data_IF_809374996601
#
_entry.id   IF_809374996601
#
_cell.length_a   1.000
_cell.length_b   1.000
_cell.length_c   1.000
_cell.angle_alpha   90.00
_cell.angle_beta   90.00
_cell.angle_gamma   90.00
#
_symmetry.space_group_name_H-M   'P 1'
#
loop_
_entity.id
_entity.type
_entity.pdbx_description
1 polymer ?
#
# COMPACT_ATOMS: atom_id res chain seq x y z
N UNK A 1 -20.86 -21.30 12.83
CA UNK A 1 -21.09 -20.12 12.06
C UNK A 1 -19.20 -19.30 12.27
N UNK A 2 -18.62 -20.08 11.53
CA UNK A 2 -16.77 -19.17 11.55
C UNK A 2 -17.06 -17.60 11.14
N UNK A 3 -16.90 -16.98 11.96
CA UNK A 3 -16.47 -15.72 11.40
C UNK A 3 -15.37 -16.11 10.98
N UNK A 4 -14.98 -15.90 9.72
CA UNK A 4 -14.16 -15.05 9.14
C UNK A 4 -13.14 -14.04 9.77
N UNK A 5 -12.08 -14.46 10.38
CA UNK A 5 -11.65 -13.09 10.96
C UNK A 5 -10.90 -12.32 9.99
N UNK A 6 -11.76 -11.52 9.43
CA UNK A 6 -11.51 -10.18 8.44
C UNK A 6 -9.86 -9.51 8.69
N UNK A 7 -9.63 -9.31 9.76
CA UNK A 7 -8.71 -8.81 10.00
C UNK A 7 -7.11 -9.95 9.76
N UNK A 8 -7.35 -11.33 9.22
CA UNK A 8 -6.13 -11.87 8.80
C UNK A 8 -5.55 -11.91 7.44
N UNK A 9 -6.40 -10.94 6.58
CA UNK A 9 -6.04 -10.37 5.66
C UNK A 9 -5.89 -8.96 5.10
N UNK A 10 -5.98 -8.35 6.06
CA UNK A 10 -5.51 -6.90 5.81
C UNK A 10 -3.90 -6.72 5.47
N UNK A 11 -3.87 -6.36 4.45
CA UNK A 11 -2.11 -6.17 4.21
C UNK A 11 -1.91 -4.75 4.28
N UNK A 12 -0.73 -4.60 5.22
CA UNK A 12 -0.24 -3.45 6.00
C UNK A 12 0.78 -2.97 5.36
N UNK A 13 0.90 -2.27 4.53
CA UNK A 13 2.27 -1.35 3.77
C UNK A 13 3.00 -0.42 4.48
N UNK A 14 3.93 -0.35 4.95
CA UNK A 14 4.83 0.75 5.67
C UNK A 14 5.43 1.63 4.76
N UNK A 15 5.20 2.67 4.42
CA UNK A 15 5.32 3.96 3.33
C UNK A 15 5.89 5.08 3.86
N UNK A 16 6.89 5.51 3.40
CA UNK A 16 6.61 7.04 3.79
C UNK A 16 5.67 7.91 2.83
N UNK A 17 4.95 9.23 3.38
CA UNK A 17 4.72 10.48 3.25
C UNK A 17 5.29 11.43 2.79
N UNK A 18 4.96 12.24 2.00
CA UNK A 18 5.72 13.54 1.86
C UNK A 18 4.18 14.67 2.27
N UNK A 19 4.48 15.41 3.43
CA UNK A 19 3.76 16.45 3.70
C UNK A 19 4.05 18.18 3.24
N UNK A 20 3.45 18.49 2.10
CA UNK A 20 3.34 19.59 1.18
C UNK A 20 2.26 20.24 1.04
N UNK A 21 2.26 21.35 1.36
CA UNK A 21 1.11 22.39 0.84
C UNK A 21 0.21 22.17 -0.33
N UNK A 22 -0.82 21.99 -0.07
CA UNK A 22 -2.08 21.23 -1.37
C UNK A 22 -1.87 22.32 -2.73
N UNK A 23 -1.55 23.45 -2.21
CA UNK A 23 -0.98 24.20 -3.60
C UNK A 23 0.36 24.00 -4.46
N UNK A 24 1.11 23.26 -3.75
CA UNK A 24 2.75 22.99 -4.14
C UNK A 24 1.93 21.08 -4.72
N UNK A 25 1.02 19.89 -3.74
CA UNK A 25 1.04 19.27 -3.87
C UNK A 25 1.21 18.66 -5.46
N UNK A 26 0.55 19.51 -6.29
CA UNK A 26 0.57 19.02 -8.11
C UNK A 26 1.74 19.13 -8.35
N UNK A 27 2.02 19.66 -8.34
CA UNK A 27 3.61 19.92 -8.73
C UNK A 27 5.21 19.06 -8.24
N UNK A 28 4.86 19.01 -6.47
CA UNK A 28 5.56 17.84 -6.41
C UNK A 28 4.76 16.59 -6.70
N UNK A 29 3.71 16.19 -7.10
CA UNK A 29 2.89 15.22 -7.69
C UNK A 29 3.47 14.93 -8.92
N UNK A 30 4.17 15.86 -9.49
CA UNK A 30 4.63 16.12 -10.86
C UNK A 30 6.07 15.05 -11.31
N UNK A 31 7.08 15.89 -10.21
CA UNK A 31 8.07 15.74 -10.25
C UNK A 31 8.52 14.03 -9.93
N UNK A 32 7.69 13.85 -8.88
CA UNK A 32 7.46 12.27 -8.45
C UNK A 32 6.57 11.17 -9.09
N UNK A 33 6.16 11.77 -9.87
CA UNK A 33 5.24 10.70 -11.04
C UNK A 33 6.51 10.20 -12.04
N UNK A 34 7.77 10.30 -12.22
CA UNK A 34 8.89 9.67 -12.77
C UNK A 34 8.81 8.25 -11.96
N UNK A 35 8.10 7.85 -11.25
CA UNK A 35 8.05 6.27 -10.79
C UNK A 35 8.15 6.31 -8.88
N UNK A 36 8.12 7.63 -8.74
CA UNK A 36 8.61 7.70 -6.76
C UNK A 36 7.54 7.35 -6.46
N UNK A 37 5.93 7.85 -7.23
CA UNK A 37 5.27 7.90 -6.57
C UNK A 37 4.30 6.05 -6.21
N UNK A 38 3.30 6.39 -5.17
CA UNK A 38 2.74 4.87 -4.87
C UNK A 38 2.01 4.40 -6.43
N UNK A 39 2.16 3.06 -7.33
CA UNK A 39 1.97 2.60 -8.03
C UNK A 39 1.21 1.90 -8.04
N UNK A 40 -0.51 2.37 -7.27
CA UNK A 40 -1.18 1.04 -6.55
C UNK A 40 -2.74 0.87 -7.63
N UNK A 41 -2.84 0.02 -8.30
CA UNK A 41 -4.22 0.85 -8.59
C UNK A 41 -5.15 1.20 -8.08
N UNK A 42 -6.46 1.83 -8.15
CA UNK A 42 -6.97 2.22 -6.94
C UNK A 42 -7.01 3.04 -6.17
N UNK A 43 -5.33 3.35 -5.34
CA UNK A 43 -5.23 4.14 -4.66
C UNK A 43 -4.58 5.52 -5.17
N UNK A 44 -4.89 6.56 -4.48
CA UNK A 44 -4.21 7.38 -4.64
C UNK A 44 -3.07 7.89 -3.89
N UNK A 45 -2.12 8.37 -5.23
CA UNK A 45 -0.70 8.83 -4.05
C UNK A 45 -0.76 9.90 -3.34
N UNK A 46 -1.96 10.50 -3.65
CA UNK A 46 -2.22 11.91 -3.05
C UNK A 46 -2.88 11.68 -2.06
N UNK A 47 -3.00 11.70 -0.30
CA UNK A 47 -4.10 12.21 0.15
C UNK A 47 -3.97 13.30 0.84
N UNK A 48 -5.40 13.04 1.74
CA UNK A 48 -5.95 14.41 2.81
C UNK A 48 -4.24 14.58 3.68
N UNK A 49 -4.36 15.36 4.07
CA UNK A 49 -3.37 15.60 5.90
C UNK A 49 -4.57 15.49 7.15
N UNK A 50 -4.43 14.04 7.96
CA UNK A 50 -5.51 14.56 9.10
C UNK A 50 -5.03 15.71 9.93
N UNK A 51 -3.50 15.91 10.30
CA UNK A 51 -3.32 17.28 10.82
C UNK A 51 -3.42 18.39 10.57
N UNK A 52 -3.81 18.77 9.17
CA UNK A 52 -3.87 20.14 8.82
C UNK A 52 -4.36 19.51 6.63
N UNK A 53 -5.76 20.14 6.85
CA UNK A 53 -6.34 20.75 5.67
C UNK A 53 -5.56 21.26 4.19
N UNK A 54 -4.76 22.24 4.67
CA UNK A 54 -4.11 23.04 4.39
C UNK A 54 -2.74 22.33 3.52
N UNK A 55 -2.43 20.90 3.75
CA UNK A 55 -1.44 20.11 3.47
C UNK A 55 -2.04 18.84 3.17
N UNK A 56 -1.21 18.24 2.06
CA UNK A 56 -1.56 16.78 1.07
C UNK A 56 -0.56 16.28 1.50
N UNK A 57 -0.44 14.74 1.87
CA UNK A 57 0.52 13.52 1.83
C UNK A 57 0.47 13.01 0.46
N UNK A 58 1.79 13.10 0.33
CA UNK A 58 1.96 12.55 -1.26
C UNK A 58 2.60 11.04 -0.52
N UNK A 59 2.54 10.31 -0.82
CA UNK A 59 2.36 8.41 -0.73
C UNK A 59 3.55 8.20 -1.28
N UNK A 60 4.68 8.09 -1.11
CA UNK A 60 5.17 7.28 -1.75
C UNK A 60 5.37 6.23 -1.97
N UNK A 61 6.29 5.56 -2.97
CA UNK A 61 6.40 4.20 -3.36
C UNK A 61 6.89 3.37 -2.43
N UNK A 62 6.38 1.89 -2.85
CA UNK A 62 6.82 0.81 -1.82
C UNK A 62 8.63 0.60 -1.41
N UNK A 63 9.33 0.86 -2.89
CA UNK A 63 11.07 1.06 -3.28
C UNK A 63 11.50 2.40 -2.20
N UNK A 64 10.95 3.20 -1.80
CA UNK A 64 11.23 4.15 -0.83
C UNK A 64 11.03 3.47 0.46
N UNK A 65 12.38 3.31 0.98
CA UNK A 65 12.26 2.51 2.63
C UNK A 65 12.88 3.33 3.35
N UNK A 66 13.51 4.34 3.10
CA UNK A 66 14.33 5.21 3.77
C UNK A 66 13.78 6.70 4.10
N UNK A 67 13.68 7.06 5.09
CA UNK A 67 12.87 8.19 5.08
C UNK A 67 13.94 9.52 4.87
N UNK A 68 15.19 9.63 4.60
CA UNK A 68 16.49 10.56 4.15
C UNK A 68 16.17 10.72 2.19
N UNK A 69 15.42 9.88 1.69
CA UNK A 69 14.64 9.72 0.67
C UNK A 69 16.12 9.44 -0.41
N UNK A 70 17.27 8.90 -0.07
CA UNK A 70 17.84 8.72 -1.12
C UNK A 70 18.22 7.31 -1.96
N UNK A 71 16.79 6.59 -2.36
CA UNK A 71 15.98 6.34 -2.89
C UNK A 71 15.79 7.03 -4.55
N UNK A 72 15.38 8.05 -3.95
CA UNK A 72 15.27 9.12 -4.92
C UNK A 72 16.41 10.05 -5.47
N UNK A 73 16.42 10.11 -7.26
CA UNK A 73 17.21 10.77 -7.53
C UNK A 73 17.90 12.16 -6.86
N UNK A 74 18.82 12.46 -6.71
CA UNK A 74 19.12 13.95 -5.93
C UNK A 74 18.23 15.01 -6.83
N UNK A 75 18.53 14.52 -8.10
CA UNK A 75 17.65 15.91 -9.08
C UNK A 75 16.24 15.88 -8.66
N UNK A 76 15.36 15.17 -8.72
CA UNK A 76 14.10 15.18 -8.47
C UNK A 76 13.83 15.63 -6.88
N UNK A 77 14.89 15.25 -5.91
CA UNK A 77 14.99 15.65 -4.56
C UNK A 77 15.35 17.06 -4.19
N UNK A 78 16.45 17.12 -5.15
CA UNK A 78 16.55 19.25 -4.73
C UNK A 78 15.07 20.01 -5.16
N UNK A 79 14.77 19.51 -6.31
CA UNK A 79 13.60 19.84 -7.48
C UNK A 79 12.61 20.02 -6.30
N UNK A 80 12.51 19.50 -5.49
CA UNK A 80 11.71 18.61 -4.40
C UNK A 80 11.95 20.16 -3.29
N UNK A 81 13.07 19.90 -2.92
CA UNK A 81 13.31 20.98 -1.88
C UNK A 81 13.29 22.25 -1.78
N UNK A 82 13.41 22.67 -3.18
CA UNK A 82 13.52 24.22 -3.77
C UNK A 82 11.80 24.96 -4.05
N UNK A 83 11.41 23.51 -4.26
CA UNK A 83 9.40 23.75 -4.03
C UNK A 83 9.00 24.61 -2.68
N UNK A 84 9.38 23.58 -1.39
CA UNK A 84 9.01 23.63 -0.11
C UNK A 84 9.99 23.08 0.32
N UNK A 85 9.35 23.38 2.14
CA UNK A 85 9.67 22.49 3.06
C UNK A 85 8.97 21.20 2.76
N UNK A 86 10.00 20.09 3.00
CA UNK A 86 8.83 18.79 2.58
C UNK A 86 9.21 17.70 4.11
N UNK A 87 8.20 17.33 4.87
CA UNK A 87 8.33 16.55 5.89
C UNK A 87 8.15 15.50 5.09
N UNK A 88 8.94 14.70 5.40
CA UNK A 88 8.94 12.87 5.12
C UNK A 88 8.38 12.63 6.89
N UNK A 89 6.98 11.79 6.37
CA UNK A 89 6.74 11.43 7.89
C UNK A 89 6.40 9.63 7.51
N UNK A 90 6.48 9.14 8.65
CA UNK A 90 6.09 7.75 8.24
C UNK A 90 4.33 7.29 7.90
N UNK A 91 3.87 6.75 6.62
CA UNK A 91 2.73 6.42 6.46
C UNK A 91 2.12 4.58 6.25
N UNK A 92 1.35 4.59 6.57
CA UNK A 92 1.06 3.00 6.90
C UNK A 92 -0.35 2.82 5.84
N UNK A 93 -0.27 2.26 4.87
CA UNK A 93 -1.26 2.44 4.07
C UNK A 93 -2.03 0.77 4.51
N UNK A 94 -3.25 0.66 4.30
CA UNK A 94 -3.90 -0.80 4.95
C UNK A 94 -4.59 -1.05 3.98
N UNK A 95 -3.88 -2.07 3.11
CA UNK A 95 -4.96 -3.00 1.84
C UNK A 95 -6.15 -3.61 2.06
N UNK A 96 -7.41 -3.48 3.07
CA UNK A 96 -8.36 -4.30 3.09
C UNK A 96 -9.30 -4.69 2.35
N UNK A 97 -10.05 -5.82 2.46
CA UNK A 97 -10.74 -6.88 1.49
C UNK A 97 -11.37 -6.33 0.13
N UNK A 98 -11.77 -5.18 0.49
CA UNK A 98 -12.43 -4.15 -0.94
C UNK A 98 -11.08 -4.12 -2.20
N UNK A 99 -10.14 -4.13 -1.66
CA UNK A 99 -9.22 -3.93 -2.63
C UNK A 99 -9.13 -4.99 -3.82
N UNK A 100 -8.56 -6.49 -2.87
CA UNK A 100 -8.68 -7.33 -4.05
C UNK A 100 -9.84 -7.72 -4.52
N UNK A 101 -10.07 -7.93 -5.83
CA UNK A 101 -11.45 -8.71 -5.76
C UNK A 101 -11.56 -10.51 -5.99
N UNK A 102 -12.59 -10.87 -5.06
CA UNK A 102 -12.09 -12.50 -4.07
C UNK A 102 -11.28 -13.21 -4.74
N UNK A 103 -11.38 -13.20 -6.41
CA UNK A 103 -10.53 -14.34 -6.98
C UNK A 103 -9.39 -13.82 -6.64
N UNK A 104 -8.48 -13.23 -6.36
CA UNK A 104 -6.88 -13.10 -6.00
C UNK A 104 -6.71 -13.43 -4.78
N UNK A 105 -7.78 -12.92 -3.76
CA UNK A 105 -7.18 -13.76 -2.37
C UNK A 105 -7.26 -15.27 -2.60
N UNK A 106 -8.39 -15.55 -3.60
CA UNK A 106 -8.10 -16.94 -3.43
C UNK A 106 -6.75 -17.94 -4.29
N UNK A 107 -6.22 -17.23 -4.84
CA UNK A 107 -4.96 -17.67 -4.80
C UNK A 107 -3.59 -17.81 -4.05
N UNK A 108 -4.01 -16.76 -2.96
CA UNK A 108 -2.83 -16.60 -1.86
C UNK A 108 -3.02 -17.19 -0.45
N UNK A 109 -4.27 -17.63 -0.48
CA UNK A 109 -5.08 -18.86 0.44
C UNK A 109 -4.60 -20.07 0.35
N UNK A 110 -3.94 -20.80 -1.05
CA UNK A 110 -3.47 -22.17 -1.06
C UNK A 110 -2.04 -22.05 -0.68
N UNK A 111 -1.23 -22.08 0.16
CA UNK A 111 0.05 -22.37 0.49
C UNK A 111 0.93 -23.19 -0.98
N UNK A 112 1.72 -22.46 -1.18
CA UNK A 112 2.40 -23.28 -2.06
C UNK A 112 2.78 -24.77 -1.89
N UNK A 113 2.32 -25.70 -1.66
CA UNK A 113 2.25 -26.73 -1.10
C UNK A 113 1.49 -27.34 -0.76
N UNK A 114 0.43 -27.67 -1.27
CA UNK A 114 -0.44 -28.34 -0.97
C UNK A 114 -0.70 -29.12 -2.42
N UNK A 115 0.11 -30.32 -2.24
CA UNK A 115 -0.62 -31.31 -3.84
C UNK A 115 -2.17 -31.60 -3.10
N UNK A 116 -2.93 -31.21 -4.17
CA UNK A 116 -4.59 -31.49 -4.29
C UNK A 116 -4.87 -33.00 -4.29
N UNK A 117 -4.97 -33.31 -2.77
CA UNK A 117 -5.43 -35.28 -2.85
C UNK A 117 -6.58 -35.26 -3.40
N UNK A 118 -6.77 -35.69 -4.76
CA UNK A 118 -7.54 -35.98 -6.15
C UNK A 118 -8.06 -37.23 -5.50
N UNK A 119 -8.99 -37.20 -4.32
CA UNK A 119 -9.79 -37.90 -3.56
C UNK A 119 -10.75 -37.95 -2.83
N UNK A 120 -12.11 -37.31 -2.62
CA UNK A 120 -13.19 -37.02 -1.95
C UNK A 120 -13.49 -38.39 -1.89
N UNK A 121 -13.08 -39.44 -0.64
CA UNK A 121 -13.34 -40.47 -0.52
C UNK A 121 -14.35 -40.31 1.15
N UNK A 122 -15.55 -40.11 1.14
CA UNK A 122 -16.38 -40.40 2.20
C UNK A 122 -16.19 -41.59 3.20
N UNK A 123 -15.39 -41.08 4.21
CA UNK A 123 -15.65 -42.30 5.44
C UNK A 123 -16.96 -41.84 6.19
N UNK A 124 -18.10 -42.62 6.31
CA UNK A 124 -19.12 -42.95 7.12
C UNK A 124 -18.02 -43.85 7.64
N UNK A 125 -18.31 -43.27 9.04
CA UNK A 125 -18.04 -43.95 10.52
C UNK A 125 -19.38 -44.37 10.80
N UNK A 126 -20.43 -45.53 10.43
CA UNK A 126 -20.83 -46.66 11.07
C UNK A 126 -20.28 -47.53 11.93
N UNK A 127 -20.04 -47.10 13.41
CA UNK A 127 -20.11 -48.48 13.93
C UNK A 127 -20.86 -48.90 15.19
N UNK A 128 -22.29 -49.74 15.06
CA UNK A 128 -22.68 -50.42 15.96
C UNK A 128 -22.93 -50.10 17.81
#
# INVERSE_FOLDING_TARGET
>A
MEKLDESKFEQRLQLWALRIPRELASAATRLLRSGYLLDKPRIKPVVEDPESDRNRLVVLSEKIQNPDLSDIQEKVYDSLKQLCNIDVIPYTLTLGYSYWSADHILKQILPAGVEVPSSFETIVMLHI
#
